data_IF_997416314374
#
_entry.id   IF_997416314374
#
_cell.length_a   1.000
_cell.length_b   1.000
_cell.length_c   1.000
_cell.angle_alpha   90.00
_cell.angle_beta   90.00
_cell.angle_gamma   90.00
#
_symmetry.space_group_name_H-M   'P 1'
#
loop_
_entity.id
_entity.type
_entity.pdbx_description
1 polymer ?
#
# COMPACT_ATOMS: atom_id res chain seq x y z
N UNK A 1 -0.19 11.81 17.03
CA UNK A 1 -1.27 12.35 16.59
C UNK A 1 -0.75 12.71 14.91
N UNK A 2 -1.08 12.48 14.10
CA UNK A 2 -0.33 12.84 12.76
C UNK A 2 -0.92 14.36 12.54
N UNK A 3 0.32 14.82 11.69
CA UNK A 3 0.66 15.80 11.25
C UNK A 3 -0.59 16.73 10.57
N UNK A 4 -1.05 15.42 9.52
CA UNK A 4 -2.05 15.62 8.76
C UNK A 4 -3.15 16.00 8.90
N UNK A 5 -3.96 15.20 10.27
CA UNK A 5 -5.50 15.31 11.13
C UNK A 5 -5.54 16.92 11.37
N UNK A 6 -4.39 17.56 12.16
CA UNK A 6 -4.53 18.42 12.88
C UNK A 6 -4.52 19.48 11.68
N UNK A 7 -3.90 19.88 10.60
CA UNK A 7 -3.79 20.63 9.93
C UNK A 7 -5.26 20.69 8.94
N UNK A 8 -6.09 18.93 9.04
CA UNK A 8 -7.25 18.60 8.19
C UNK A 8 -8.83 19.30 8.95
N UNK A 9 -8.37 19.03 10.29
CA UNK A 9 -8.88 19.40 11.94
C UNK A 9 -8.96 21.05 11.72
N UNK A 10 -7.99 21.95 11.20
CA UNK A 10 -7.64 23.36 11.19
C UNK A 10 -7.65 23.49 12.54
N UNK A 11 -6.91 22.39 13.45
CA UNK A 11 -6.31 22.89 14.82
C UNK A 11 -5.38 23.44 14.83
N UNK A 12 -4.15 23.03 13.29
CA UNK A 12 -2.98 24.07 13.36
C UNK A 12 -2.61 24.70 11.79
N UNK A 13 -2.11 26.21 12.03
CA UNK A 13 -1.63 25.95 10.49
C UNK A 13 -0.43 25.41 9.51
N UNK A 14 -0.88 25.04 8.33
CA UNK A 14 0.51 23.96 7.82
C UNK A 14 2.41 24.08 8.16
N UNK A 15 2.26 26.45 8.71
CA UNK A 15 3.51 26.43 8.74
C UNK A 15 3.85 25.79 10.53
N UNK A 16 2.71 26.19 11.44
CA UNK A 16 2.93 25.53 12.88
C UNK A 16 2.81 24.11 12.61
N UNK A 17 2.00 23.09 11.99
CA UNK A 17 2.75 21.85 11.64
C UNK A 17 4.14 21.33 11.12
N UNK A 18 4.70 21.96 10.16
CA UNK A 18 6.04 21.84 9.87
C UNK A 18 7.14 22.26 10.79
N UNK A 19 6.69 23.39 11.69
CA UNK A 19 7.29 23.71 13.13
C UNK A 19 7.25 22.60 14.21
N UNK A 20 6.28 22.09 14.86
CA UNK A 20 6.15 20.78 15.29
C UNK A 20 6.64 19.47 14.98
N UNK A 21 6.44 18.92 13.96
CA UNK A 21 6.85 17.63 13.29
C UNK A 21 7.76 18.00 12.41
N UNK A 22 8.46 18.94 12.36
CA UNK A 22 10.00 18.40 11.63
C UNK A 22 9.60 18.19 10.12
N UNK A 23 8.20 18.47 9.57
CA UNK A 23 8.13 17.84 7.79
C UNK A 23 8.24 19.23 7.29
N UNK A 24 8.38 18.65 5.71
CA UNK A 24 8.39 20.10 4.66
C UNK A 24 7.06 20.61 4.62
N UNK A 25 7.12 22.01 4.85
CA UNK A 25 5.67 22.36 3.75
C UNK A 25 5.14 21.69 2.77
N UNK A 26 6.10 21.30 1.28
CA UNK A 26 6.38 20.52 0.35
C UNK A 26 5.19 19.05 0.64
N UNK A 27 5.53 18.83 1.22
CA UNK A 27 4.96 17.08 1.87
C UNK A 27 3.45 17.29 2.65
N UNK A 28 3.79 18.34 3.21
CA UNK A 28 2.02 18.19 4.14
C UNK A 28 1.15 18.54 2.84
N UNK A 29 1.48 19.31 2.14
CA UNK A 29 0.98 20.48 0.69
C UNK A 29 0.30 18.79 -0.21
N UNK A 30 1.87 18.31 -0.55
CA UNK A 30 1.50 16.95 -1.52
C UNK A 30 0.22 15.68 -0.74
N UNK A 31 0.77 15.60 0.21
CA UNK A 31 -0.48 14.52 1.06
C UNK A 31 -1.92 15.24 1.16
N UNK A 32 -1.56 16.37 1.21
CA UNK A 32 -3.39 17.42 2.10
C UNK A 32 -4.17 16.83 0.46
N UNK A 33 -3.27 17.59 -1.03
CA UNK A 33 -4.03 17.25 -1.79
C UNK A 33 -4.46 16.09 -2.18
N UNK A 34 -3.79 14.54 -1.88
CA UNK A 34 -3.97 13.50 -2.28
C UNK A 34 -5.22 12.96 -0.72
N UNK A 35 -4.91 13.26 -0.17
CA UNK A 35 -5.98 13.33 1.44
C UNK A 35 -7.44 13.83 0.55
N UNK A 36 -7.61 14.96 -0.19
CA UNK A 36 -8.69 15.70 -0.67
C UNK A 36 -9.47 14.59 -1.78
N UNK A 37 -8.05 14.33 -2.78
CA UNK A 37 -8.58 13.30 -3.92
C UNK A 37 -9.41 12.01 -3.66
N UNK A 38 -8.73 11.85 -2.20
CA UNK A 38 -9.52 10.31 -2.31
C UNK A 38 -10.98 11.08 -0.95
N UNK A 39 -11.26 12.06 -0.47
CA UNK A 39 -12.58 12.25 0.01
C UNK A 39 -13.66 12.35 -1.47
N UNK A 40 -13.03 12.60 -2.53
CA UNK A 40 -14.01 13.24 -3.63
C UNK A 40 -14.54 11.80 -4.41
N UNK A 41 -13.43 10.83 -3.97
CA UNK A 41 -13.32 9.18 -4.47
C UNK A 41 -14.33 8.68 -3.95
N UNK A 42 -13.92 8.46 -2.88
CA UNK A 42 -15.29 8.55 -1.66
C UNK A 42 -16.77 8.71 -1.44
N UNK A 43 -16.80 9.89 -2.12
CA UNK A 43 -17.97 10.13 -2.45
C UNK A 43 -18.87 9.71 -3.51
N UNK A 44 -18.08 9.39 -4.19
CA UNK A 44 -18.76 8.65 -5.59
C UNK A 44 -19.01 7.58 -5.53
N UNK A 45 -17.85 6.74 -4.43
CA UNK A 45 -18.65 5.25 -4.08
C UNK A 45 -20.14 5.23 -3.35
N UNK A 46 -20.52 6.32 -2.48
CA UNK A 46 -21.75 5.85 -2.55
C UNK A 46 -22.76 6.17 -3.71
N UNK A 47 -22.80 6.55 -4.61
CA UNK A 47 -23.31 6.80 -5.79
C UNK A 47 -23.47 5.94 -7.13
N UNK A 48 -23.13 4.12 -6.36
CA UNK A 48 -23.16 2.87 -6.45
C UNK A 48 -22.32 2.78 -8.33
N UNK A 49 -21.65 3.36 -8.61
CA UNK A 49 -20.52 3.43 -9.78
C UNK A 49 -19.40 3.03 -8.88
N UNK A 50 -18.77 1.26 -9.56
CA UNK A 50 -17.81 0.64 -8.90
C UNK A 50 -16.83 1.51 -9.63
N UNK A 51 -15.85 2.40 -8.55
CA UNK A 51 -14.81 3.32 -8.79
C UNK A 51 -13.81 2.51 -8.83
N UNK A 52 -12.77 2.33 -9.90
CA UNK A 52 -11.81 1.44 -10.00
C UNK A 52 -11.01 1.56 -8.38
N UNK A 53 -10.88 0.84 -7.48
CA UNK A 53 -10.00 0.76 -6.21
C UNK A 53 -8.34 1.61 -6.36
N UNK A 54 -7.85 2.76 -6.42
CA UNK A 54 -7.23 3.66 -6.71
C UNK A 54 -5.78 2.93 -5.83
N UNK A 55 -5.18 1.61 -7.02
CA UNK A 55 -4.31 1.14 -6.32
C UNK A 55 -2.96 2.00 -6.15
N UNK A 56 -2.10 1.98 -4.87
CA UNK A 56 -1.02 2.99 -4.98
C UNK A 56 0.00 1.93 -5.48
N UNK A 57 0.51 2.43 -6.71
CA UNK A 57 1.12 2.03 -7.76
C UNK A 57 2.38 2.56 -7.36
N UNK A 58 3.10 1.72 -6.26
CA UNK A 58 4.72 1.88 -6.33
C UNK A 58 5.39 1.39 -7.22
N UNK A 59 6.63 1.64 -7.42
CA UNK A 59 7.74 0.49 -7.83
C UNK A 59 7.85 -0.41 -7.44
N UNK A 60 7.42 -0.40 -5.93
CA UNK A 60 7.81 -1.39 -5.17
C UNK A 60 6.70 -1.96 -4.11
N UNK A 61 5.49 -1.80 -5.13
CA UNK A 61 4.39 -2.39 -4.76
C UNK A 61 4.25 -4.14 -4.69
N UNK A 62 3.61 -4.55 -3.46
CA UNK A 62 3.78 -6.09 -3.91
C UNK A 62 2.71 -6.33 -4.93
N UNK A 63 2.58 -7.90 -5.54
CA UNK A 63 1.61 -8.24 -6.99
C UNK A 63 2.40 -7.48 -7.94
N UNK A 64 3.51 -7.51 -8.45
CA UNK A 64 3.93 -7.06 -9.52
C UNK A 64 3.77 -8.44 -10.47
N UNK A 65 4.11 -9.35 -10.25
CA UNK A 65 4.20 -10.98 -11.14
C UNK A 65 3.07 -12.04 -10.72
N UNK A 66 2.28 -11.93 -9.33
CA UNK A 66 1.35 -12.90 -9.20
C UNK A 66 0.05 -11.73 -8.53
N UNK A 67 -1.12 -12.28 -9.35
CA UNK A 67 -2.10 -11.82 -8.87
C UNK A 67 -2.52 -11.69 -7.57
N UNK A 68 -3.30 -11.15 -6.60
CA UNK A 68 -3.66 -11.53 -5.26
C UNK A 68 -3.73 -12.70 -4.69
N UNK A 69 -4.99 -13.61 -5.43
CA UNK A 69 -5.31 -15.03 -5.13
C UNK A 69 -3.48 -15.83 -5.12
N UNK A 70 -2.94 -15.71 -6.08
CA UNK A 70 -1.50 -16.39 -6.27
C UNK A 70 -0.71 -15.92 -5.23
N UNK A 71 -0.27 -14.61 -5.10
CA UNK A 71 0.13 -14.60 -3.69
C UNK A 71 0.12 -15.08 -2.25
N UNK A 72 -1.38 -14.90 -2.16
CA UNK A 72 -2.00 -15.86 -1.08
C UNK A 72 -1.37 -17.02 -1.09
N UNK A 73 -1.85 -18.02 -2.28
CA UNK A 73 -1.40 -19.54 -2.05
C UNK A 73 0.27 -19.37 -2.35
N UNK A 74 0.85 -18.72 -2.39
CA UNK A 74 1.96 -18.92 -2.46
C UNK A 74 2.64 -18.18 -1.15
N UNK A 75 1.99 -17.49 -0.45
CA UNK A 75 2.35 -17.69 1.11
C UNK A 75 1.38 -18.19 2.06
N UNK A 76 0.25 -19.18 1.80
CA UNK A 76 0.13 -20.19 2.52
C UNK A 76 1.30 -21.50 2.61
N UNK A 77 1.52 -21.94 0.99
CA UNK A 77 2.62 -23.18 1.10
C UNK A 77 3.77 -22.81 1.66
N UNK A 78 4.52 -21.53 2.11
CA UNK A 78 5.85 -21.01 2.31
C UNK A 78 5.52 -21.28 3.71
N UNK A 79 4.59 -20.84 4.50
CA UNK A 79 4.22 -21.14 5.70
C UNK A 79 3.60 -22.48 6.28
N UNK A 80 2.94 -23.22 5.40
CA UNK A 80 3.31 -24.71 5.85
C UNK A 80 4.44 -25.30 5.60
N UNK A 81 5.09 -25.54 4.83
CA UNK A 81 6.58 -26.09 4.47
C UNK A 81 7.65 -25.51 5.67
N UNK A 82 6.84 -24.51 5.84
CA UNK A 82 8.18 -23.49 6.78
C UNK A 82 7.82 -24.46 8.77
N UNK A 83 6.56 -25.15 8.85
CA UNK A 83 6.36 -25.49 9.78
C UNK A 83 6.90 -27.39 9.60
N UNK A 84 7.30 -28.05 8.49
CA UNK A 84 7.53 -29.50 8.36
C UNK A 84 9.16 -29.52 8.20
N UNK A 85 9.86 -28.69 7.79
CA UNK A 85 11.16 -28.78 8.22
C UNK A 85 12.65 -27.91 7.83
N UNK A 86 12.26 -27.12 8.51
CA UNK A 86 13.97 -25.74 8.02
C UNK A 86 13.36 -24.48 6.81
N UNK A 87 12.21 -24.63 6.50
CA UNK A 87 11.55 -24.18 5.18
C UNK A 87 12.54 -23.71 4.22
N UNK A 88 11.75 -23.12 3.36
CA UNK A 88 12.29 -23.01 2.03
C UNK A 88 13.59 -21.75 1.90
N UNK A 89 14.76 -21.63 1.77
CA UNK A 89 15.56 -20.47 1.59
C UNK A 89 14.83 -19.40 0.51
N UNK A 90 15.35 -18.07 0.74
CA UNK A 90 15.25 -17.21 -0.21
C UNK A 90 15.26 -17.43 -1.76
N UNK A 91 16.02 -18.32 -1.98
CA UNK A 91 16.73 -18.37 -3.30
C UNK A 91 15.64 -19.87 -3.72
N UNK A 92 15.30 -20.56 -3.22
CA UNK A 92 14.78 -21.77 -3.61
C UNK A 92 13.32 -21.13 -4.05
N UNK A 93 12.44 -20.61 -2.87
CA UNK A 93 10.99 -19.59 -3.72
C UNK A 93 11.13 -18.42 -4.34
N UNK A 94 12.40 -18.26 -4.55
CA UNK A 94 12.49 -17.46 -5.87
C UNK A 94 12.72 -18.01 -7.23
N UNK A 95 13.42 -19.43 -7.51
CA UNK A 95 12.86 -20.17 -8.39
C UNK A 95 12.16 -20.95 -9.06
N UNK A 96 11.09 -21.23 -7.11
CA UNK A 96 9.94 -21.73 -7.60
C UNK A 96 8.54 -20.59 -8.05
N UNK A 97 8.30 -19.57 -7.37
CA UNK A 97 7.58 -18.14 -8.01
C UNK A 97 8.25 -18.01 -9.65
N UNK A 98 9.04 -18.25 -9.31
CA UNK A 98 9.98 -18.08 -11.06
C UNK A 98 9.31 -18.80 -12.44
N UNK A 99 9.61 -20.30 -12.03
CA UNK A 99 8.80 -21.66 -12.27
C UNK A 99 6.91 -21.45 -12.81
N UNK A 100 6.60 -20.86 -11.53
CA UNK A 100 4.99 -20.98 -11.40
C UNK A 100 4.72 -19.76 -12.27
N UNK A 101 5.15 -18.68 -12.28
CA UNK A 101 4.91 -17.45 -13.29
C UNK A 101 5.28 -17.96 -15.26
N UNK A 102 6.47 -19.10 -15.08
CA UNK A 102 6.26 -18.89 -16.47
C UNK A 102 5.70 -20.05 -17.20
N UNK A 103 5.07 -20.76 -15.93
CA UNK A 103 4.72 -22.48 -16.41
C UNK A 103 3.31 -21.96 -17.46
N UNK A 104 3.50 -22.28 -18.33
CA UNK A 104 2.42 -22.84 -19.60
C UNK A 104 0.92 -23.23 -19.18
#
# INVERSE_FOLDING_TARGET
>A
MLALDSVNNKNCSIRAATETYGLTKSLIHKRLKKHNLNGNCNKAAASGIPLASYSFHSKYNSQQIFTKEQENMLAAYIKDFSKMQFGLTYQQIRKFAHSYAYAP
#
